data_IF_395434987803
#
_entry.id   IF_395434987803
#
_cell.length_a   1.000
_cell.length_b   1.000
_cell.length_c   1.000
_cell.angle_alpha   90.00
_cell.angle_beta   90.00
_cell.angle_gamma   90.00
#
_symmetry.space_group_name_H-M   'P 1'
#
loop_
_entity.id
_entity.type
_entity.pdbx_description
1 polymer ?
#
# COMPACT_ATOMS: atom_id res chain seq x y z
N UNK A 1 79.70 64.40 10.68
CA UNK A 1 78.90 63.76 11.66
C UNK A 1 77.48 64.91 11.98
N UNK A 2 77.62 66.29 11.44
CA UNK A 2 76.35 66.66 10.78
C UNK A 2 75.44 66.25 10.00
N UNK A 3 75.76 65.92 8.62
CA UNK A 3 75.16 65.86 7.62
C UNK A 3 74.27 64.80 7.83
N UNK A 4 75.15 63.82 8.86
CA UNK A 4 74.52 62.39 8.91
C UNK A 4 72.92 62.62 10.26
N UNK A 5 73.11 63.45 11.01
CA UNK A 5 72.11 63.44 12.15
C UNK A 5 70.75 64.01 11.06
N UNK A 6 71.49 65.13 10.31
CA UNK A 6 70.35 66.25 9.56
C UNK A 6 69.84 65.31 8.58
N UNK A 7 69.95 64.54 7.44
CA UNK A 7 69.24 63.29 6.64
C UNK A 7 68.55 62.74 8.41
N UNK A 8 68.79 62.00 9.06
CA UNK A 8 68.32 60.71 9.66
C UNK A 8 67.19 61.57 10.25
N UNK A 9 67.33 62.70 10.96
CA UNK A 9 65.74 63.93 11.54
C UNK A 9 65.18 64.13 10.34
N UNK A 10 64.96 64.48 9.15
CA UNK A 10 65.14 64.62 7.76
C UNK A 10 63.60 63.62 7.18
N UNK A 11 64.18 62.35 7.77
CA UNK A 11 63.63 61.08 7.45
C UNK A 11 62.76 60.62 8.64
N UNK A 12 62.87 61.25 9.38
CA UNK A 12 61.65 60.60 10.73
C UNK A 12 60.86 61.95 10.21
N UNK A 13 60.60 63.20 10.37
CA UNK A 13 59.96 64.37 9.81
C UNK A 13 58.70 63.37 8.46
N UNK A 14 59.73 62.96 7.14
CA UNK A 14 58.70 62.69 6.46
C UNK A 14 58.18 61.47 6.71
N UNK A 15 58.34 60.50 7.88
CA UNK A 15 57.77 59.19 8.08
C UNK A 15 56.52 60.05 8.93
N UNK A 16 56.78 60.84 10.24
CA UNK A 16 55.98 61.21 10.73
C UNK A 16 55.01 62.02 10.34
N UNK A 17 55.28 62.94 8.85
CA UNK A 17 53.80 63.16 7.97
C UNK A 17 53.48 62.32 6.79
N UNK A 18 53.90 61.05 6.78
CA UNK A 18 53.18 60.27 5.88
C UNK A 18 52.05 59.47 7.25
N UNK A 19 52.26 59.01 8.02
CA UNK A 19 51.74 58.52 8.89
C UNK A 19 50.31 59.77 9.47
N UNK A 20 50.66 60.83 10.05
CA UNK A 20 49.69 62.04 10.11
C UNK A 20 49.06 61.91 8.76
N UNK A 21 49.01 61.89 7.68
CA UNK A 21 47.98 62.19 6.51
C UNK A 21 47.63 61.11 6.19
N UNK A 22 48.16 59.72 6.49
CA UNK A 22 46.75 58.22 6.78
C UNK A 22 45.88 58.46 7.25
N UNK A 23 46.25 58.67 8.69
CA UNK A 23 45.40 59.15 9.79
C UNK A 23 44.25 60.16 9.55
N UNK A 24 44.82 61.54 8.36
CA UNK A 24 43.42 61.81 8.51
C UNK A 24 42.75 61.22 7.15
N UNK A 25 43.42 60.63 6.12
CA UNK A 25 42.87 60.02 5.22
C UNK A 25 41.76 59.22 5.91
N UNK A 26 42.50 58.34 6.75
CA UNK A 26 41.16 57.14 7.53
C UNK A 26 40.21 57.84 8.02
N UNK A 27 40.61 58.85 8.82
CA UNK A 27 39.48 59.53 9.60
C UNK A 27 38.32 59.92 8.77
N UNK A 28 38.75 60.45 8.01
CA UNK A 28 37.44 60.77 6.56
C UNK A 28 37.08 60.09 5.81
N UNK A 29 37.83 59.16 5.52
CA UNK A 29 36.83 57.45 5.00
C UNK A 29 35.80 56.88 5.80
N UNK A 30 36.49 57.12 7.33
CA UNK A 30 35.18 56.14 8.10
C UNK A 30 34.29 57.55 8.85
N UNK A 31 34.05 59.16 8.53
CA UNK A 31 33.23 60.07 8.46
C UNK A 31 32.17 59.58 7.23
N UNK A 32 33.03 59.75 6.17
CA UNK A 32 32.24 59.70 5.02
C UNK A 32 31.51 58.33 4.92
N UNK A 33 31.72 56.69 5.64
CA UNK A 33 30.91 55.60 5.54
C UNK A 33 29.87 56.02 6.50
N UNK A 34 30.60 56.92 7.72
CA UNK A 34 29.04 56.62 8.62
C UNK A 34 27.96 57.58 8.26
N UNK A 35 28.34 58.40 7.06
CA UNK A 35 27.48 59.53 6.36
C UNK A 35 26.51 58.85 5.69
N UNK A 36 27.33 58.01 4.61
CA UNK A 36 26.46 57.29 3.55
C UNK A 36 25.32 56.19 4.60
N UNK A 37 26.19 55.42 5.73
CA UNK A 37 24.79 54.62 6.29
C UNK A 37 24.13 55.69 6.72
N UNK A 38 23.71 56.41 7.75
CA UNK A 38 23.07 57.70 8.43
C UNK A 38 21.93 57.97 6.51
N UNK A 39 22.29 58.11 5.66
CA UNK A 39 21.06 58.55 4.71
C UNK A 39 20.80 57.18 3.90
N UNK A 40 21.56 56.47 4.06
CA UNK A 40 20.55 55.45 3.71
C UNK A 40 19.79 54.71 4.18
N UNK A 41 19.93 54.56 6.06
CA UNK A 41 18.58 54.12 6.86
C UNK A 41 17.58 55.52 7.36
N UNK A 42 18.18 56.61 6.95
CA UNK A 42 17.10 57.62 6.14
C UNK A 42 16.59 57.55 5.30
N UNK A 43 16.39 56.92 4.49
CA UNK A 43 16.23 56.90 2.97
C UNK A 43 14.94 55.62 3.07
N UNK A 44 15.61 54.44 3.64
CA UNK A 44 15.41 53.18 4.37
C UNK A 44 13.65 53.27 5.13
N UNK A 45 13.94 54.38 5.84
CA UNK A 45 12.36 55.28 6.75
C UNK A 45 11.65 55.89 6.37
N UNK A 46 11.90 56.22 5.38
CA UNK A 46 10.88 57.62 4.27
C UNK A 46 10.33 56.57 3.06
N UNK A 47 11.17 55.77 2.86
CA UNK A 47 10.24 54.70 1.78
C UNK A 47 9.07 53.91 2.33
N UNK A 48 9.78 53.45 3.78
CA UNK A 48 9.02 52.67 4.59
C UNK A 48 7.49 53.17 4.96
N UNK A 49 7.55 54.53 5.58
CA UNK A 49 6.80 55.81 5.63
C UNK A 49 5.50 56.14 4.82
N UNK A 50 6.54 56.29 3.41
CA UNK A 50 5.69 56.38 2.19
C UNK A 50 4.98 55.07 1.49
N UNK A 51 5.20 53.91 1.86
CA UNK A 51 4.69 52.82 1.21
C UNK A 51 3.94 52.78 2.70
N UNK A 52 4.12 52.74 3.89
CA UNK A 52 2.52 52.90 5.00
C UNK A 52 1.57 53.87 4.17
N UNK A 53 1.82 55.08 4.15
CA UNK A 53 0.61 56.03 3.46
C UNK A 53 -0.23 55.42 2.27
N UNK A 54 0.68 55.16 0.99
CA UNK A 54 0.10 54.50 -0.12
C UNK A 54 -0.75 53.10 0.24
N UNK A 55 -0.38 52.42 1.30
CA UNK A 55 -1.15 51.17 1.82
C UNK A 55 -2.78 52.13 2.46
N UNK A 56 -2.34 52.80 3.19
CA UNK A 56 -3.38 53.15 4.05
C UNK A 56 -4.28 54.02 3.15
N UNK A 57 -3.88 54.82 2.08
CA UNK A 57 -5.02 55.60 1.06
C UNK A 57 -5.78 54.12 0.43
N UNK A 58 -5.08 53.42 -0.20
CA UNK A 58 -5.63 52.12 -0.70
C UNK A 58 -6.63 51.24 -0.04
N UNK A 59 -6.08 51.12 1.40
CA UNK A 59 -7.14 50.69 1.88
C UNK A 59 -8.29 51.31 2.48
N UNK A 60 -8.42 52.88 2.33
CA UNK A 60 -9.49 53.51 2.56
C UNK A 60 -10.38 53.41 1.47
N UNK A 61 -9.59 53.35 0.02
CA UNK A 61 -10.49 53.42 -0.80
C UNK A 61 -11.21 52.06 -1.48
N UNK A 62 -10.62 51.23 -1.34
CA UNK A 62 -11.23 49.83 -0.93
C UNK A 62 -12.35 49.32 -0.40
N UNK A 63 -12.38 49.95 0.60
CA UNK A 63 -13.14 49.50 1.93
C UNK A 63 -14.33 50.59 1.76
N UNK A 64 -14.44 51.53 0.38
CA UNK A 64 -15.32 52.27 0.66
C UNK A 64 -16.50 51.38 -0.79
N UNK A 65 -15.87 50.56 -1.35
CA UNK A 65 -16.77 49.82 -2.37
C UNK A 65 -17.60 48.69 -1.83
N UNK A 66 -17.43 48.00 -0.85
CA UNK A 66 -18.40 47.35 -0.23
C UNK A 66 -19.88 47.08 0.15
N UNK A 67 -20.54 46.68 -1.08
CA UNK A 67 -21.83 46.30 -1.28
C UNK A 67 -22.75 45.41 -0.75
N UNK A 68 -24.01 45.70 -0.78
CA UNK A 68 -24.96 44.71 -0.08
C UNK A 68 -24.54 43.66 -0.79
N UNK A 69 -25.34 42.63 -0.57
CA UNK A 69 -25.15 41.17 -1.54
C UNK A 69 -23.92 40.77 -2.28
N UNK A 70 -22.89 41.17 -1.24
CA UNK A 70 -21.43 41.09 -2.27
C UNK A 70 -20.61 39.92 -1.64
N UNK A 71 -20.04 39.09 -2.18
CA UNK A 71 -19.17 38.19 -1.44
C UNK A 71 -17.75 38.70 -1.30
N UNK A 72 -17.23 38.32 0.78
CA UNK A 72 -16.28 39.24 1.11
C UNK A 72 -15.57 38.28 2.05
N UNK A 73 -14.03 38.40 2.33
CA UNK A 73 -13.54 37.90 3.03
C UNK A 73 -13.67 38.28 3.93
N UNK A 74 -14.11 37.58 5.46
CA UNK A 74 -13.89 38.08 6.84
C UNK A 74 -13.38 37.70 7.60
N UNK A 75 -12.34 38.44 8.69
CA UNK A 75 -11.77 37.84 10.07
C UNK A 75 -11.97 37.74 11.17
N UNK A 76 -12.58 37.00 11.90
CA UNK A 76 -12.99 37.11 13.53
C UNK A 76 -11.55 36.96 14.30
N UNK A 77 -11.79 37.21 15.43
CA UNK A 77 -10.49 36.87 16.33
C UNK A 77 -10.23 35.50 16.84
N UNK A 78 -9.12 35.25 16.14
CA UNK A 78 -8.86 33.42 16.62
C UNK A 78 -8.97 32.98 15.00
N UNK A 79 -9.81 33.28 14.45
CA UNK A 79 -10.33 32.42 13.49
C UNK A 79 -9.37 33.08 12.16
N UNK A 80 -9.20 32.21 11.14
CA UNK A 80 -8.63 32.18 9.60
C UNK A 80 -9.84 33.38 8.95
N UNK A 81 -9.05 34.23 7.64
CA UNK A 81 -10.14 34.68 7.15
C UNK A 81 -10.84 33.64 6.39
N UNK A 82 -12.24 34.16 6.08
CA UNK A 82 -13.66 33.13 6.07
C UNK A 82 -14.86 33.80 4.58
N UNK A 83 -14.77 33.03 3.79
CA UNK A 83 -15.89 33.67 2.86
C UNK A 83 -17.33 34.19 3.13
N UNK A 84 -17.97 35.34 2.59
CA UNK A 84 -18.42 35.68 3.68
C UNK A 84 -19.48 36.23 2.67
N UNK A 85 -20.91 36.48 2.78
CA UNK A 85 -21.73 36.99 2.30
C UNK A 85 -22.29 38.37 3.04
N UNK A 86 -22.16 39.78 2.48
CA UNK A 86 -22.50 40.82 3.07
C UNK A 86 -24.14 40.79 3.31
N UNK A 87 -24.84 40.99 4.32
CA UNK A 87 -26.25 41.24 4.43
C UNK A 87 -26.67 42.76 4.39
N UNK A 88 -25.76 43.70 5.29
CA UNK A 88 -26.18 44.69 5.24
C UNK A 88 -24.86 45.59 5.43
N UNK A 89 -24.76 46.84 5.30
CA UNK A 89 -23.93 47.91 5.15
C UNK A 89 -24.61 49.17 5.87
N UNK A 90 -23.39 49.22 7.15
CA UNK A 90 -23.91 50.42 8.41
C UNK A 90 -23.17 51.42 7.86
N UNK A 91 -23.04 52.47 8.62
CA UNK A 91 -21.95 53.65 8.91
C UNK A 91 -20.71 53.34 9.37
N UNK A 92 -20.39 52.01 9.91
CA UNK A 92 -19.16 51.85 10.71
C UNK A 92 -19.06 50.49 10.33
N UNK A 93 -20.41 49.88 10.29
CA UNK A 93 -20.18 48.20 11.01
C UNK A 93 -20.80 47.28 9.37
N UNK A 94 -20.35 46.17 9.18
CA UNK A 94 -21.09 45.18 7.98
C UNK A 94 -21.12 44.15 8.85
N UNK A 95 -22.68 43.36 8.45
CA UNK A 95 -23.19 42.22 9.10
C UNK A 95 -23.17 41.36 7.59
N UNK A 96 -22.50 40.26 8.00
CA UNK A 96 -22.15 39.36 6.98
C UNK A 96 -22.03 38.24 7.58
N UNK A 97 -22.76 37.11 6.94
CA UNK A 97 -23.09 35.50 6.89
C UNK A 97 -21.68 34.67 6.51
N UNK A 98 -21.51 33.88 7.16
CA UNK A 98 -20.26 33.26 6.98
C UNK A 98 -20.50 31.97 5.61
N UNK A 99 -19.75 31.71 4.93
CA UNK A 99 -20.34 30.44 3.86
C UNK A 99 -19.83 29.35 4.57
N UNK A 100 -20.84 28.41 4.04
CA UNK A 100 -20.35 26.75 4.62
C UNK A 100 -20.76 27.30 5.92
N UNK A 101 -21.05 27.93 6.65
CA UNK A 101 -21.83 27.99 8.20
C UNK A 101 -22.69 28.56 8.31
N UNK A 102 -24.18 28.86 9.39
CA UNK A 102 -25.13 29.41 9.55
C UNK A 102 -24.98 29.89 10.45
N UNK A 103 -23.86 30.79 10.24
CA UNK A 103 -23.29 31.66 11.69
C UNK A 103 -23.31 33.77 10.74
N UNK A 104 -23.66 34.39 11.56
CA UNK A 104 -23.35 35.86 11.16
C UNK A 104 -22.46 36.33 11.98
N UNK A 105 -21.71 37.80 12.05
CA UNK A 105 -20.99 38.60 12.76
C UNK A 105 -21.51 40.16 12.55
N UNK A 106 -21.30 40.62 13.01
CA UNK A 106 -20.93 42.38 12.93
C UNK A 106 -19.70 42.38 13.05
N UNK A 107 -19.50 43.09 11.98
CA UNK A 107 -17.68 43.25 11.90
C UNK A 107 -17.20 44.90 11.25
N UNK A 108 -16.50 45.36 11.62
CA UNK A 108 -15.74 46.58 11.22
C UNK A 108 -15.33 46.55 9.75
N UNK A 109 -15.01 47.71 9.08
CA UNK A 109 -14.54 47.35 7.68
C UNK A 109 -13.07 46.95 7.49
N UNK A 110 -12.60 47.06 8.40
CA UNK A 110 -10.96 46.65 8.58
C UNK A 110 -11.06 45.25 8.44
N UNK A 111 -11.91 44.60 9.08
CA UNK A 111 -12.13 43.21 9.01
C UNK A 111 -12.55 42.36 7.97
N UNK A 112 -12.94 43.54 6.97
CA UNK A 112 -13.60 42.80 5.56
C UNK A 112 -13.06 43.08 4.51
N UNK A 113 -12.28 42.29 3.71
CA UNK A 113 -11.91 42.78 2.33
C UNK A 113 -12.36 42.10 1.34
N UNK A 114 -12.42 42.85 0.07
CA UNK A 114 -12.80 42.31 -1.32
C UNK A 114 -12.34 40.57 -1.63
N UNK A 115 -13.55 40.04 -2.16
CA UNK A 115 -13.28 38.50 -1.82
C UNK A 115 -12.72 37.97 -3.48
N UNK A 116 -12.28 38.81 -4.48
CA UNK A 116 -11.52 38.46 -5.72
C UNK A 116 -10.66 38.99 -5.52
N UNK A 117 -10.08 40.52 -5.34
CA UNK A 117 -8.90 40.76 -4.86
C UNK A 117 -7.98 40.11 -4.41
N UNK A 118 -8.57 39.73 -3.10
CA UNK A 118 -7.80 39.41 -1.56
C UNK A 118 -7.53 37.64 -1.88
N UNK A 119 -7.99 36.81 -3.18
CA UNK A 119 -8.58 35.65 -3.33
C UNK A 119 -7.18 34.49 -2.81
N UNK A 120 -6.06 35.42 -3.67
CA UNK A 120 -4.66 34.74 -3.91
C UNK A 120 -3.89 34.98 -2.15
N UNK A 121 -4.31 35.97 -1.69
CA UNK A 121 -3.47 36.61 -0.59
C UNK A 121 -3.84 35.39 0.63
N UNK A 122 -5.46 35.50 0.73
CA UNK A 122 -6.03 34.51 1.89
C UNK A 122 -5.92 33.37 1.41
N UNK A 123 -6.03 32.40 0.28
CA UNK A 123 -6.15 31.00 -0.17
C UNK A 123 -4.03 30.45 0.21
N UNK A 124 -3.15 31.65 -0.16
CA UNK A 124 -2.08 31.26 0.41
C UNK A 124 -1.74 31.18 1.60
N UNK A 125 -1.73 29.91 2.05
CA UNK A 125 -1.02 29.25 4.18
C UNK A 125 -2.67 28.65 4.22
N UNK A 126 -3.43 28.95 4.07
CA UNK A 126 -4.88 28.23 4.42
C UNK A 126 -3.90 26.91 4.42
N UNK A 127 -5.20 26.27 5.60
CA UNK A 127 -4.94 24.30 6.43
C UNK A 127 -5.82 23.76 5.29
N UNK A 128 -5.95 23.54 4.42
CA UNK A 128 -5.62 22.51 3.14
C UNK A 128 -6.56 21.39 3.58
N UNK A 129 -6.45 20.98 5.04
CA UNK A 129 -6.84 19.61 5.96
C UNK A 129 -8.70 20.36 6.50
N UNK A 130 -8.47 21.49 6.43
CA UNK A 130 -10.16 21.94 6.95
C UNK A 130 -11.38 22.16 5.59
N UNK A 131 -11.90 21.07 5.71
CA UNK A 131 -12.78 20.77 4.38
C UNK A 131 -13.81 21.80 4.30
N UNK A 132 -14.31 22.49 5.21
CA UNK A 132 -14.99 23.24 5.78
C UNK A 132 -15.03 24.84 5.18
N UNK A 133 -13.61 25.11 5.49
CA UNK A 133 -12.81 26.29 4.66
C UNK A 133 -13.30 26.35 3.27
N UNK A 134 -12.61 24.65 3.03
CA UNK A 134 -12.51 24.96 1.19
C UNK A 134 -14.02 25.30 1.04
N UNK A 135 -14.99 24.24 1.22
CA UNK A 135 -16.77 24.26 1.05
C UNK A 135 -16.83 25.62 0.67
N UNK A 136 -16.58 26.55 1.60
CA UNK A 136 -17.12 28.13 1.99
C UNK A 136 -16.33 28.64 0.46
N UNK A 137 -15.02 28.66 0.12
CA UNK A 137 -14.28 28.99 -0.63
C UNK A 137 -14.73 29.07 -2.09
N UNK A 138 -15.19 27.49 -2.24
CA UNK A 138 -15.94 27.43 -3.68
C UNK A 138 -17.61 28.16 -3.22
N UNK A 139 -18.39 27.88 -2.44
CA UNK A 139 -19.25 28.61 -2.31
C UNK A 139 -19.26 30.07 -2.91
N UNK A 140 -18.24 30.57 -2.22
CA UNK A 140 -17.90 31.78 -2.65
C UNK A 140 -17.45 32.21 -4.12
N UNK A 141 -17.20 31.47 -4.63
CA UNK A 141 -16.50 31.49 -6.02
C UNK A 141 -17.92 30.96 -7.08
N UNK A 142 -18.88 29.99 -6.67
CA UNK A 142 -19.97 29.85 -7.08
C UNK A 142 -20.91 31.23 -7.43
N UNK A 143 -21.49 31.66 -6.11
CA UNK A 143 -21.92 33.14 -5.44
C UNK A 143 -21.41 34.12 -6.81
N UNK A 144 -19.81 34.33 -7.02
CA UNK A 144 -19.48 35.36 -8.19
C UNK A 144 -19.52 34.99 -9.11
N UNK A 145 -19.70 33.70 -9.60
CA UNK A 145 -19.79 33.48 -11.34
C UNK A 145 -21.46 33.28 -11.28
N UNK A 146 -22.17 33.35 -10.28
CA UNK A 146 -23.75 33.10 -10.39
C UNK A 146 -24.12 32.34 -10.77
N UNK A 147 -23.36 31.10 -10.53
CA UNK A 147 -23.69 29.48 -10.70
C UNK A 147 -24.27 29.13 -9.47
N UNK A 148 -24.66 30.10 -8.29
CA UNK A 148 -25.44 29.90 -7.36
C UNK A 148 -25.76 31.09 -6.58
N UNK A 149 -26.91 31.61 -5.24
CA UNK A 149 -27.39 32.11 -4.61
C UNK A 149 -26.79 32.39 -3.36
N UNK A 150 -26.86 32.84 -2.31
CA UNK A 150 -26.69 32.67 -1.17
C UNK A 150 -27.42 31.75 -0.09
N UNK A 151 -28.98 31.81 -0.73
CA UNK A 151 -29.97 31.03 0.18
C UNK A 151 -29.69 29.35 -0.48
N UNK A 152 -28.99 28.97 -1.80
CA UNK A 152 -28.97 27.56 -2.13
C UNK A 152 -27.71 27.35 -1.66
N UNK A 153 -26.83 27.88 -1.13
CA UNK A 153 -25.92 27.44 -0.66
C UNK A 153 -26.02 27.12 0.90
N UNK A 154 -26.71 28.12 1.55
CA UNK A 154 -27.14 27.79 3.22
C UNK A 154 -27.60 26.73 3.16
N UNK A 155 -28.92 26.80 2.25
CA UNK A 155 -30.07 25.42 2.58
C UNK A 155 -28.92 24.09 1.96
N UNK A 156 -27.93 24.04 1.21
CA UNK A 156 -27.09 22.59 1.30
C UNK A 156 -26.00 22.55 2.83
N UNK A 157 -26.01 23.72 2.84
CA UNK A 157 -24.86 23.17 4.46
C UNK A 157 -26.56 22.83 5.40
N UNK A 158 -27.66 23.51 5.63
CA UNK A 158 -28.71 22.50 6.15
C UNK A 158 -28.40 21.24 5.81
N UNK A 159 -28.99 20.53 5.13
CA UNK A 159 -28.78 19.74 3.98
C UNK A 159 -28.29 18.15 4.45
N UNK A 160 -26.79 19.08 4.14
CA UNK A 160 -25.47 18.40 4.57
C UNK A 160 -25.62 17.70 5.80
N UNK A 161 -25.70 18.67 7.17
CA UNK A 161 -26.06 18.93 8.72
C UNK A 161 -26.70 17.66 9.23
N UNK A 162 -28.41 17.88 8.82
CA UNK A 162 -28.88 16.91 8.43
C UNK A 162 -28.64 15.46 8.21
N UNK A 163 -28.14 15.23 6.76
CA UNK A 163 -27.58 13.98 6.16
C UNK A 163 -26.39 13.64 6.90
N UNK A 164 -25.85 14.00 7.56
CA UNK A 164 -24.76 13.75 8.36
C UNK A 164 -25.31 13.00 9.89
N UNK A 165 -25.94 13.46 10.27
CA UNK A 165 -26.68 13.36 11.70
C UNK A 165 -27.75 12.76 11.46
N UNK A 166 -28.20 11.81 10.19
CA UNK A 166 -28.97 10.92 9.71
C UNK A 166 -27.97 9.73 9.47
N UNK A 167 -26.68 9.87 8.89
CA UNK A 167 -25.66 9.35 8.99
C UNK A 167 -25.05 8.79 10.27
N UNK A 168 -24.40 9.96 11.27
CA UNK A 168 -24.27 9.40 12.19
C UNK A 168 -25.30 8.21 13.14
N UNK A 169 -26.75 8.39 13.25
CA UNK A 169 -27.37 7.90 13.37
C UNK A 169 -27.54 6.75 13.27
N UNK A 170 -27.51 6.62 12.18
CA UNK A 170 -27.31 5.27 11.48
C UNK A 170 -26.57 4.35 11.47
N UNK A 171 -25.67 4.73 11.34
CA UNK A 171 -23.76 4.03 11.60
C UNK A 171 -23.29 3.84 12.28
N UNK A 172 -24.14 3.88 13.14
CA UNK A 172 -23.56 3.66 14.41
C UNK A 172 -24.17 1.90 14.88
N UNK A 173 -25.35 1.92 14.40
CA UNK A 173 -26.52 0.56 14.47
C UNK A 173 -26.14 -0.43 13.28
N UNK A 174 -25.95 0.37 12.18
CA UNK A 174 -25.66 -0.70 11.27
C UNK A 174 -24.10 -1.09 10.84
N UNK A 175 -23.44 -0.54 11.86
CA UNK A 175 -21.86 -0.69 11.84
C UNK A 175 -21.58 -2.19 13.21
N UNK A 176 -22.31 -2.30 14.18
CA UNK A 176 -22.73 -2.98 15.42
C UNK A 176 -23.10 -3.99 14.52
N UNK A 177 -24.19 -4.57 13.47
CA UNK A 177 -25.25 -5.57 12.85
C UNK A 177 -23.69 -5.86 12.11
N UNK A 178 -22.98 -4.95 11.39
CA UNK A 178 -22.18 -5.80 10.52
C UNK A 178 -21.04 -6.37 11.09
N UNK A 179 -20.85 -5.53 12.15
CA UNK A 179 -19.87 -6.22 13.16
C UNK A 179 -20.22 -7.49 13.51
N UNK A 180 -21.31 -7.85 13.94
CA UNK A 180 -22.18 -9.08 14.77
C UNK A 180 -22.23 -10.12 13.07
N UNK A 181 -22.22 -9.88 11.98
CA UNK A 181 -22.83 -10.74 10.75
C UNK A 181 -21.23 -10.97 10.59
N UNK A 182 -20.53 -10.29 10.32
CA UNK A 182 -18.47 -10.67 10.24
C UNK A 182 -18.65 -11.99 11.54
N UNK A 183 -18.49 -11.35 12.32
CA UNK A 183 -18.38 -12.52 13.68
C UNK A 183 -18.90 -13.94 13.38
N UNK A 184 -20.20 -14.04 12.95
CA UNK A 184 -21.28 -15.23 12.68
C UNK A 184 -20.06 -16.02 10.84
N UNK A 185 -19.73 -15.01 10.14
CA UNK A 185 -19.56 -15.50 9.05
C UNK A 185 -17.99 -16.36 9.52
N UNK A 186 -17.39 -15.30 10.04
CA UNK A 186 -16.20 -16.07 10.61
C UNK A 186 -15.78 -17.53 10.87
N UNK A 187 -16.89 -17.47 11.89
CA UNK A 187 -17.61 -18.58 12.90
C UNK A 187 -17.75 -20.08 11.72
N UNK A 188 -18.81 -19.62 10.66
CA UNK A 188 -19.09 -20.63 9.64
C UNK A 188 -18.05 -20.55 9.16
N UNK A 189 -17.00 -19.59 8.62
CA UNK A 189 -15.96 -20.43 7.61
C UNK A 189 -15.00 -21.25 8.49
N UNK A 190 -14.95 -21.15 10.13
CA UNK A 190 -14.22 -22.20 10.44
C UNK A 190 -14.38 -23.99 10.46
N UNK A 191 -16.13 -23.67 10.58
CA UNK A 191 -16.86 -24.94 10.82
C UNK A 191 -16.54 -25.87 8.91
N UNK A 192 -16.55 -24.70 8.47
CA UNK A 192 -16.35 -25.83 7.28
C UNK A 192 -14.97 -26.33 7.09
N UNK A 193 -13.91 -25.10 6.89
CA UNK A 193 -12.57 -25.40 7.40
C UNK A 193 -12.52 -27.12 8.38
N UNK A 194 -12.90 -27.15 9.12
CA UNK A 194 -12.58 -27.88 10.09
C UNK A 194 -13.61 -29.34 9.26
N UNK A 195 -14.58 -29.29 8.67
CA UNK A 195 -15.50 -30.37 8.00
C UNK A 195 -14.84 -30.80 6.77
N UNK A 196 -13.80 -30.09 6.10
CA UNK A 196 -13.26 -30.05 5.25
C UNK A 196 -11.72 -30.96 5.41
N UNK A 197 -11.16 -30.96 6.40
CA UNK A 197 -10.21 -31.33 6.95
C UNK A 197 -10.18 -32.41 7.37
N UNK A 198 -11.44 -33.09 7.83
CA UNK A 198 -12.14 -33.87 8.53
C UNK A 198 -12.31 -35.08 6.81
N UNK A 199 -12.75 -34.41 5.69
CA UNK A 199 -13.34 -35.41 4.62
C UNK A 199 -11.90 -35.49 4.23
N UNK A 200 -10.68 -34.95 3.97
CA UNK A 200 -9.60 -35.27 3.76
C UNK A 200 -8.32 -35.91 4.58
N UNK A 201 -9.17 -36.01 6.00
CA UNK A 201 -8.39 -37.18 6.66
C UNK A 201 -8.91 -38.30 6.43
N UNK A 202 -10.45 -38.62 5.93
CA UNK A 202 -10.73 -39.83 5.64
C UNK A 202 -10.56 -40.39 4.31
N UNK A 203 -10.49 -39.60 3.07
CA UNK A 203 -10.28 -40.15 2.32
C UNK A 203 -8.77 -40.63 2.20
N UNK A 204 -7.63 -40.01 2.95
CA UNK A 204 -6.08 -40.64 3.14
C UNK A 204 -6.70 -42.03 3.49
N UNK A 205 -7.34 -41.83 4.54
CA UNK A 205 -7.75 -43.50 5.48
C UNK A 205 -7.90 -44.59 4.15
N UNK A 206 -9.21 -44.13 3.38
CA UNK A 206 -9.36 -45.35 2.73
C UNK A 206 -8.38 -45.43 1.52
N UNK A 207 -7.53 -44.36 0.63
CA UNK A 207 -6.54 -44.66 0.19
C UNK A 207 -5.57 -45.53 0.99
N UNK A 208 -5.29 -45.74 2.06
CA UNK A 208 -3.92 -46.25 2.76
C UNK A 208 -4.44 -47.86 2.57
N UNK A 209 -5.94 -47.99 2.97
CA UNK A 209 -6.79 -49.35 3.17
C UNK A 209 -6.63 -49.88 1.57
N UNK A 210 -7.00 -48.97 0.52
CA UNK A 210 -7.15 -49.87 -0.69
C UNK A 210 -5.66 -49.85 -0.95
N UNK A 211 -4.19 -49.11 -0.73
CA UNK A 211 -2.80 -49.63 -1.12
C UNK A 211 -2.32 -51.25 -0.57
N UNK A 212 -3.01 -51.05 0.87
CA UNK A 212 -2.53 -52.68 1.66
C UNK A 212 -3.72 -53.42 0.92
N UNK A 213 -4.65 -53.49 0.00
CA UNK A 213 -5.52 -54.21 -0.27
C UNK A 213 -5.18 -54.57 -1.76
N UNK A 214 -4.59 -53.49 -2.34
CA UNK A 214 -4.08 -53.90 -3.83
C UNK A 214 -2.85 -55.07 -3.37
N UNK A 215 -1.92 -54.92 -2.37
CA UNK A 215 -0.42 -55.63 -1.73
C UNK A 215 -0.89 -57.11 -1.53
N UNK A 216 -2.14 -56.76 -0.79
CA UNK A 216 -2.80 -58.46 0.20
C UNK A 216 -3.21 -59.45 -1.75
N UNK A 217 -3.72 -58.60 -2.79
CA UNK A 217 -4.32 -58.88 -4.43
C UNK A 217 -2.98 -59.78 -4.81
N UNK A 218 -2.44 -59.20 -4.64
CA UNK A 218 -0.91 -59.29 -5.42
C UNK A 218 -0.72 -60.47 -4.62
N UNK A 219 -0.04 -60.57 -3.59
CA UNK A 219 0.37 -61.81 -2.79
C UNK A 219 -0.84 -62.96 -2.59
N UNK A 220 -1.75 -63.05 -2.50
CA UNK A 220 -2.61 -64.32 -2.87
C UNK A 220 -2.44 -64.53 -4.43
N UNK A 221 -2.72 -63.90 -5.54
CA UNK A 221 -2.24 -64.08 -7.05
C UNK A 221 -1.03 -65.23 -7.38
N UNK A 222 0.37 -64.36 -6.41
CA UNK A 222 1.54 -65.05 -6.51
C UNK A 222 1.52 -66.49 -5.72
N UNK A 223 0.34 -66.95 -4.63
CA UNK A 223 0.59 -68.04 -4.06
C UNK A 223 -0.37 -68.79 -4.56
N UNK A 224 -1.55 -68.37 -5.72
CA UNK A 224 -2.15 -69.47 -6.48
C UNK A 224 -1.05 -69.53 -7.77
N UNK A 225 -0.39 -68.55 -8.09
CA UNK A 225 0.51 -69.04 -9.02
C UNK A 225 1.50 -70.34 -9.15
N UNK A 226 2.04 -69.94 -7.66
CA UNK A 226 3.05 -70.94 -7.05
C UNK A 226 2.42 -72.85 -6.78
N UNK A 227 1.21 -72.68 -6.37
CA UNK A 227 0.19 -73.86 -6.28
C UNK A 227 0.15 -74.41 -7.47
N UNK A 228 -0.22 -73.72 -8.76
CA UNK A 228 -0.64 -73.93 -9.83
C UNK A 228 0.60 -75.26 -10.61
N UNK A 229 2.02 -74.49 -10.35
CA UNK A 229 3.25 -74.74 -10.78
C UNK A 229 3.34 -75.95 -10.27
N UNK A 230 3.51 -76.01 -8.84
CA UNK A 230 3.67 -77.30 -8.03
C UNK A 230 2.40 -78.72 -8.92
N UNK A 231 1.58 -77.94 -8.53
CA UNK A 231 0.60 -79.06 -9.41
C UNK A 231 0.94 -80.02 -10.49
N UNK A 232 1.30 -79.23 -11.13
CA UNK A 232 1.89 -79.27 -12.64
C UNK A 232 3.21 -80.20 -12.79
N UNK A 233 4.49 -79.86 -11.85
CA UNK A 233 5.36 -80.52 -11.58
C UNK A 233 4.76 -82.32 -11.14
N UNK A 234 3.79 -81.83 -10.20
CA UNK A 234 3.12 -83.35 -9.48
C UNK A 234 2.61 -84.45 -10.85
N UNK A 235 1.91 -83.75 -11.81
CA UNK A 235 1.52 -84.43 -12.83
C UNK A 235 2.39 -84.65 -14.25
N UNK A 236 3.52 -83.61 -13.92
CA UNK A 236 4.35 -84.08 -14.88
C UNK A 236 5.34 -85.44 -14.41
N UNK A 237 5.90 -84.84 -13.09
CA UNK A 237 6.19 -86.27 -12.53
C UNK A 237 5.92 -88.09 -12.40
N UNK A 238 4.53 -87.57 -12.24
CA UNK A 238 3.04 -88.70 -12.38
C UNK A 238 3.33 -89.35 -13.84
N UNK A 239 3.51 -89.00 -14.82
CA UNK A 239 3.92 -89.04 -16.35
C UNK A 239 5.18 -89.77 -16.75
N UNK A 240 5.81 -89.49 -16.22
CA UNK A 240 6.93 -89.75 -16.22
C UNK A 240 7.21 -91.00 -15.51
N UNK A 241 7.08 -91.45 -14.33
CA UNK A 241 7.27 -92.45 -13.75
C UNK A 241 5.88 -93.75 -14.22
N UNK A 242 5.45 -93.19 -14.95
CA UNK A 242 4.86 -94.13 -15.60
C UNK A 242 5.00 -94.15 -16.86
N UNK A 243 5.93 -93.85 -17.46
CA UNK A 243 6.40 -93.94 -18.44
C UNK A 243 7.81 -94.79 -18.33
N UNK A 244 8.84 -94.43 -16.78
CA UNK A 244 9.72 -95.40 -16.49
C UNK A 244 9.27 -97.04 -16.31
N UNK A 245 7.86 -96.75 -16.03
CA UNK A 245 7.46 -98.23 -15.59
C UNK A 245 7.30 -99.00 -16.83
N UNK A 246 6.70 -98.39 -17.85
CA UNK A 246 6.08 -98.85 -18.82
C UNK A 246 7.66 -99.43 -19.30
N UNK A 247 8.29 -98.47 -20.07
CA UNK A 247 9.87 -99.22 -20.69
C UNK A 247 10.65 -100.16 -19.84
N UNK A 248 10.37 -100.20 -18.50
CA UNK A 248 11.12 -101.14 -17.41
C UNK A 248 10.42 -102.57 -17.69
N UNK A 249 8.80 -102.37 -17.87
CA UNK A 249 8.04 -103.75 -17.92
C UNK A 249 8.54 -103.97 -19.35
N UNK A 250 8.88 -103.60 -20.65
CA UNK A 250 9.39 -103.74 -21.80
C UNK A 250 10.54 -104.65 -21.72
N UNK A 251 11.54 -103.65 -21.64
CA UNK A 251 12.97 -104.39 -20.61
C UNK A 251 12.57 -105.13 -20.12
N UNK A 252 11.62 -105.52 -19.36
CA UNK A 252 12.05 -106.81 -18.98
C UNK A 252 10.96 -108.03 -19.89
N UNK A 253 10.16 -107.67 -20.60
CA UNK A 253 9.40 -108.59 -21.60
C UNK A 253 10.79 -109.35 -22.35
N UNK A 254 11.37 -107.96 -23.18
CA UNK A 254 12.40 -108.36 -24.23
C UNK A 254 13.76 -109.36 -23.56
N UNK A 255 14.02 -108.96 -22.48
CA UNK A 255 14.79 -109.72 -21.58
C UNK A 255 14.22 -111.31 -21.29
N UNK A 256 13.12 -111.86 -21.24
CA UNK A 256 12.08 -113.15 -20.85
C UNK A 256 12.35 -113.73 -22.49
N UNK A 257 11.92 -112.57 -23.52
CA UNK A 257 11.70 -113.17 -24.90
C UNK A 257 13.41 -114.21 -25.37
N UNK A 258 14.03 -113.04 -25.21
CA UNK A 258 16.05 -113.12 -25.57
C UNK A 258 15.95 -114.48 -24.76
N UNK A 259 15.69 -114.53 -23.17
CA UNK A 259 15.78 -116.11 -22.85
C UNK A 259 15.13 -116.90 -23.51
N UNK A 260 14.15 -117.09 -23.66
CA UNK A 260 13.62 -118.58 -25.11
C UNK A 260 14.28 -118.25 -25.90
N UNK A 261 14.53 -117.19 -26.86
CA UNK A 261 15.38 -117.47 -28.05
C UNK A 261 16.62 -118.23 -28.10
N UNK A 262 16.98 -117.87 -26.93
CA UNK A 262 19.01 -118.17 -26.57
C UNK A 262 18.33 -120.06 -25.81
N UNK A 263 17.32 -120.26 -25.60
CA UNK A 263 16.79 -121.96 -25.04
C UNK A 263 16.73 -122.28 -26.08
N UNK A 264 15.48 -121.95 -27.02
CA UNK A 264 15.27 -122.80 -27.88
C UNK A 264 16.73 -122.97 -29.00
N UNK A 265 16.96 -121.88 -29.71
CA UNK A 265 18.87 -121.98 -29.99
C UNK A 265 19.73 -123.29 -29.51
N UNK A 266 19.93 -123.36 -28.06
CA UNK A 266 20.42 -124.17 -27.20
C UNK A 266 19.84 -125.64 -27.68
N UNK A 267 18.58 -125.85 -27.58
CA UNK A 267 17.54 -127.22 -28.14
C UNK A 267 18.04 -127.08 -29.61
N UNK A 268 18.21 -126.59 -30.63
CA UNK A 268 18.08 -126.55 -32.28
C UNK A 268 19.61 -127.06 -32.01
N UNK A 269 20.67 -126.62 -31.61
CA UNK A 269 21.93 -127.27 -31.86
C UNK A 269 22.44 -128.11 -31.28
N UNK A 270 21.42 -128.54 -29.76
CA UNK A 270 21.52 -130.20 -29.54
C UNK A 270 21.16 -131.16 -30.13
N UNK A 271 20.08 -130.36 -31.20
CA UNK A 271 19.38 -131.80 -32.26
C UNK A 271 20.42 -131.97 -33.19
N UNK A 272 20.92 -130.68 -33.61
CA UNK A 272 22.24 -130.61 -35.02
C UNK A 272 23.48 -131.49 -34.59
N UNK A 273 23.27 -131.80 -33.55
CA UNK A 273 25.01 -131.99 -32.61
C UNK A 273 24.04 -133.98 -32.61
N UNK A 274 22.93 -134.27 -32.10
CA UNK A 274 23.15 -135.89 -32.45
C UNK A 274 22.55 -136.06 -33.84
N UNK A 275 22.32 -135.30 -34.87
CA UNK A 275 22.23 -135.39 -36.09
C UNK A 275 23.56 -135.57 -36.91
N UNK A 276 24.69 -134.97 -36.77
CA UNK A 276 26.01 -134.97 -36.86
C UNK A 276 26.44 -136.62 -36.47
#
# INVERSE_FOLDING_TARGET
TSLWFQNKTDQLIIEVQIDINIVLNLQFLMKKKKYKNQRFNQMKQNNEKKIQIITNKNKMSSQKAIKKNQVVWAKLKGYPWWPSFVQFVGKQEIIVNFLGENSHATLKFDQVQDFKQYYNQNVKGMNIKNKKLINAIYAGQRIIEGKSTFEQEQKNVIDKNNNQVFFLLFSNKHQKILNRIKKILIILLNQLLRISICILLLIKQVLQQLKIFKIKKKAIKSKLKKIKLKNLNIQITQKLDKKHTANFKIKIKAKKITKKIKQNFKYQMKIQTFLT
#
